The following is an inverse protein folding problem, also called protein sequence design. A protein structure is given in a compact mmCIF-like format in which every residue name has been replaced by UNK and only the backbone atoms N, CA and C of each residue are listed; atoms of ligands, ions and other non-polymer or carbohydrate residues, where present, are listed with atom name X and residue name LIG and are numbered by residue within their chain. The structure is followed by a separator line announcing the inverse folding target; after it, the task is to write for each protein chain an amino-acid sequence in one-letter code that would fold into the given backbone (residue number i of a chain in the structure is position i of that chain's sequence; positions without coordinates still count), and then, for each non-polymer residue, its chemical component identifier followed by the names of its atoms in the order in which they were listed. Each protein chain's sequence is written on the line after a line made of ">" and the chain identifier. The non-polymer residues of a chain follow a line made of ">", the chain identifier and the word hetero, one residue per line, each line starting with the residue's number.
data_IF_726113017503
#
_entry.id   IF_726113017503
#
_cell.length_a   1.000
_cell.length_b   1.000
_cell.length_c   1.000
_cell.angle_alpha   90.00
_cell.angle_beta   90.00
_cell.angle_gamma   90.00
#
_symmetry.space_group_name_H-M   'P 1'
#
loop_
_entity.id
_entity.type
_entity.pdbx_description
1 polymer ?
#
# COMPACT_ATOMS: atom_id res chain seq x y z
N UNK A 1 -2.84 7.59 12.23
CA UNK A 1 -3.28 6.84 11.05
C UNK A 1 -4.86 6.07 11.88
N UNK A 2 -5.57 5.92 11.08
CA UNK A 2 -7.16 4.92 11.30
C UNK A 2 -6.93 4.26 12.61
N UNK A 3 -8.20 4.45 13.20
CA UNK A 3 -8.50 3.74 14.41
C UNK A 3 -8.68 2.13 13.81
N UNK A 4 -9.65 2.04 12.99
CA UNK A 4 -10.48 1.01 12.46
C UNK A 4 -10.17 -0.18 11.41
N UNK A 5 -8.93 0.49 10.23
CA UNK A 5 -8.54 0.10 9.66
C UNK A 5 -6.86 -0.05 9.21
N UNK A 6 -6.44 -1.34 9.04
CA UNK A 6 -5.14 -1.56 9.13
C UNK A 6 -4.71 -1.81 7.64
N UNK A 7 -3.09 -2.57 7.44
CA UNK A 7 -2.87 -2.39 5.89
C UNK A 7 -3.43 -3.68 5.89
N UNK A 8 -3.98 -4.70 6.13
CA UNK A 8 -4.41 -6.13 6.18
C UNK A 8 -5.63 -5.81 6.01
N UNK A 9 -6.40 -4.91 6.39
CA UNK A 9 -8.02 -4.38 6.24
C UNK A 9 -8.15 -3.64 4.60
N UNK A 10 -7.28 -3.18 4.20
CA UNK A 10 -7.12 -2.41 3.23
C UNK A 10 -6.72 -3.69 1.75
N UNK A 11 -5.82 -4.62 2.24
CA UNK A 11 -5.00 -5.46 1.62
C UNK A 11 -6.74 -6.39 1.02
N UNK A 12 -7.52 -6.58 1.64
CA UNK A 12 -8.79 -7.85 2.36
C UNK A 12 -9.14 -6.89 1.22
N UNK A 13 -9.82 -5.66 1.36
CA UNK A 13 -10.98 -5.12 0.37
C UNK A 13 -10.11 -4.67 -0.76
N UNK A 14 -8.80 -5.24 -1.25
CA UNK A 14 -8.77 -4.76 -2.59
C UNK A 14 -9.13 -6.44 -3.41
N UNK A 15 -8.63 -7.06 -2.23
CA UNK A 15 -9.04 -8.88 -3.23
C UNK A 15 -10.66 -8.86 -3.31
N UNK A 16 -11.54 -8.21 -2.32
CA UNK A 16 -13.01 -8.35 -1.91
C UNK A 16 -13.36 -7.38 -3.39
N UNK A 17 -12.68 -6.77 -4.12
CA UNK A 17 -13.16 -6.20 -5.24
C UNK A 17 -12.56 -6.94 -6.53
N UNK A 18 -11.63 -7.86 -6.20
CA UNK A 18 -10.84 -8.47 -7.67
C UNK A 18 -9.98 -8.04 -7.63
N UNK A 19 -8.97 -7.44 -6.76
CA UNK A 19 -7.62 -7.28 -7.13
C UNK A 19 -6.78 -8.45 -6.32
N UNK A 20 -6.11 -8.99 -7.01
CA UNK A 20 -5.17 -10.29 -6.63
C UNK A 20 -4.00 -9.63 -6.44
N UNK A 21 -2.82 -10.57 -6.23
CA UNK A 21 -1.66 -9.76 -5.56
C UNK A 21 -0.75 -9.40 -6.36
N UNK A 22 -0.57 -9.90 -7.86
CA UNK A 22 -0.07 -9.16 -8.88
C UNK A 22 -0.74 -7.66 -9.41
N UNK A 23 -2.26 -7.63 -8.91
CA UNK A 23 -2.42 -6.34 -9.57
C UNK A 23 -2.46 -5.37 -8.47
N UNK A 24 -2.23 -5.59 -7.25
CA UNK A 24 -1.81 -5.10 -6.00
C UNK A 24 -0.28 -4.59 -6.33
N UNK A 25 0.70 -5.44 -6.54
CA UNK A 25 1.77 -5.18 -7.26
C UNK A 25 2.25 -4.49 -8.25
N UNK A 26 0.78 -4.69 -8.90
CA UNK A 26 1.26 -3.30 -10.46
C UNK A 26 0.79 -1.83 -9.75
N UNK A 27 -0.40 -1.71 -9.08
CA UNK A 27 -1.23 -0.62 -8.53
C UNK A 27 0.61 -0.16 -7.30
N UNK A 28 0.82 -0.51 -6.46
CA UNK A 28 2.05 -0.21 -6.07
C UNK A 28 3.46 0.66 -7.02
N UNK A 29 3.72 -0.03 -7.81
CA UNK A 29 4.98 0.25 -8.59
C UNK A 29 4.28 1.59 -9.57
N UNK A 30 2.86 1.45 -9.73
CA UNK A 30 2.57 2.55 -10.93
C UNK A 30 2.45 4.11 -9.70
N UNK A 31 1.69 2.99 -8.47
CA UNK A 31 1.74 4.88 -7.29
C UNK A 31 3.40 5.23 -7.20
N UNK A 32 4.30 4.59 -6.98
CA UNK A 32 5.58 4.94 -6.74
C UNK A 32 6.21 5.71 -7.60
N UNK A 33 5.73 5.26 -9.11
CA UNK A 33 6.18 6.24 -10.45
C UNK A 33 5.63 6.75 -10.66
N UNK A 34 4.21 7.33 -10.39
CA UNK A 34 3.62 9.06 -10.55
C UNK A 34 3.72 9.52 -9.22
N UNK A 35 3.96 9.08 -8.02
CA UNK A 35 3.66 9.85 -6.79
C UNK A 35 4.98 9.36 -5.58
N UNK A 36 5.98 9.31 -5.70
CA UNK A 36 6.99 8.21 -4.70
C UNK A 36 6.84 9.10 -3.46
N UNK A 37 6.61 10.20 -3.69
CA UNK A 37 6.70 10.98 -1.86
C UNK A 37 5.36 10.76 -1.37
N UNK A 38 3.63 10.45 -2.23
CA UNK A 38 2.82 10.65 -2.00
C UNK A 38 2.43 8.91 -1.52
N UNK A 39 3.44 8.40 -1.77
CA UNK A 39 3.21 6.81 -2.04
C UNK A 39 3.67 6.37 -0.44
N UNK A 40 5.31 6.68 0.05
CA UNK A 40 5.69 6.96 1.49
C UNK A 40 4.84 7.45 2.35
N UNK A 41 3.87 8.70 2.15
CA UNK A 41 2.93 9.20 2.83
C UNK A 41 1.78 8.34 3.26
N UNK A 42 1.50 8.02 2.14
CA UNK A 42 -0.01 7.19 2.29
C UNK A 42 0.26 5.85 3.03
N UNK A 43 1.46 5.47 3.35
CA UNK A 43 1.98 4.07 3.38
C UNK A 43 1.90 4.48 4.88
N UNK A 44 2.87 5.35 5.09
CA UNK A 44 2.89 5.93 6.76
C UNK A 44 1.52 6.19 7.19
N UNK A 45 0.98 7.18 6.39
CA UNK A 45 -0.72 6.90 6.77
C UNK A 45 -1.39 5.53 7.27
N UNK A 46 -1.41 4.70 6.41
CA UNK A 46 -1.74 3.52 7.14
C UNK A 46 -1.12 2.65 8.15
N UNK A 47 0.13 3.41 8.69
CA UNK A 47 0.44 3.21 10.03
C UNK A 47 1.54 1.80 10.09
N UNK A 48 2.29 1.23 8.42
CA UNK A 48 3.14 1.18 8.29
C UNK A 48 4.64 1.39 8.80
N UNK A 49 5.32 0.75 9.40
CA UNK A 49 6.84 0.85 10.05
C UNK A 49 7.60 1.43 8.82
N UNK A 50 8.77 1.91 9.07
CA UNK A 50 9.42 2.62 8.02
C UNK A 50 10.32 1.21 7.16
N UNK A 51 10.62 0.29 7.70
CA UNK A 51 10.51 -1.24 7.44
C UNK A 51 9.71 -1.41 6.11
N UNK A 52 8.34 -1.95 6.52
CA UNK A 52 7.48 -2.22 5.68
C UNK A 52 6.88 -1.00 4.57
N UNK A 53 7.73 -0.05 4.97
CA UNK A 53 7.27 1.01 3.89
C UNK A 53 8.62 0.50 2.81
N UNK A 54 9.46 0.93 2.88
CA UNK A 54 10.78 0.20 2.28
C UNK A 54 10.48 -0.73 1.19
N UNK A 55 9.63 -1.92 1.61
CA UNK A 55 9.71 -3.31 1.57
C UNK A 55 8.46 -3.20 0.19
N UNK A 56 7.51 -2.31 0.50
CA UNK A 56 6.28 -2.44 -0.18
C UNK A 56 7.06 -0.88 -1.43
N UNK A 57 7.78 -0.17 -1.34
CA UNK A 57 8.09 0.56 -2.80
C UNK A 57 9.36 -0.07 -2.99
N UNK A 58 10.07 -0.82 -2.85
CA UNK A 58 10.98 -1.87 -3.28
C UNK A 58 10.24 -2.86 -3.98
N UNK A 59 8.69 -3.20 -4.33
CA UNK A 59 7.76 -4.37 -4.64
C UNK A 59 8.36 -4.18 -6.19
#
# INVERSE_FOLDING_TARGET
>A
MQKNVNKEDWVAMFREIGLDDDAMKKWHQVFESRHPEGHADFLNWLGLSSDEITNVRNM
#
